data_IF_006182713778
#
_entry.id   IF_006182713778
#
_cell.length_a   1.000
_cell.length_b   1.000
_cell.length_c   1.000
_cell.angle_alpha   90.00
_cell.angle_beta   90.00
_cell.angle_gamma   90.00
#
_symmetry.space_group_name_H-M   'P 1'
#
loop_
_entity.id
_entity.type
_entity.pdbx_description
1 polymer ?
#
# COMPACT_ATOMS: atom_id res chain seq x y z
N UNK A 1 -1.86 -6.25 9.01
CA UNK A 1 -1.24 -6.24 8.22
C UNK A 1 -1.10 -7.42 7.51
N UNK A 2 -1.33 -7.59 6.64
CA UNK A 2 -0.98 -8.69 5.65
C UNK A 2 0.83 -8.48 5.51
N UNK A 3 1.01 -10.07 5.72
CA UNK A 3 2.32 -10.42 5.49
C UNK A 3 2.97 -10.34 3.79
N UNK A 4 2.31 -9.62 3.22
CA UNK A 4 2.73 -10.05 1.65
C UNK A 4 3.40 -8.53 1.32
N UNK A 5 3.01 -7.30 2.67
CA UNK A 5 3.96 -6.24 2.41
C UNK A 5 5.04 -6.26 3.28
N UNK A 6 5.43 -7.31 4.33
CA UNK A 6 6.84 -7.12 4.44
C UNK A 6 7.63 -7.59 3.85
N UNK A 7 8.89 -7.26 3.49
CA UNK A 7 10.00 -7.21 2.54
C UNK A 7 10.40 -8.40 3.25
N UNK A 8 10.78 -8.94 4.33
CA UNK A 8 11.66 -10.14 4.50
C UNK A 8 11.05 -11.64 4.38
N UNK A 9 9.23 -11.41 4.86
CA UNK A 9 8.54 -12.09 4.01
C UNK A 9 8.23 -12.71 2.72
N UNK A 10 8.49 -11.42 2.17
CA UNK A 10 8.66 -11.62 0.30
C UNK A 10 9.73 -12.22 -0.15
N UNK A 11 11.01 -12.09 0.49
CA UNK A 11 12.27 -12.24 -0.23
C UNK A 11 12.50 -14.57 0.87
N UNK A 12 11.61 -14.14 1.73
CA UNK A 12 11.80 -15.73 2.30
C UNK A 12 10.60 -16.69 1.65
N UNK A 13 9.52 -16.15 0.77
CA UNK A 13 8.74 -16.84 0.02
C UNK A 13 9.05 -17.27 -1.47
N UNK A 14 9.84 -16.01 -1.90
CA UNK A 14 10.98 -16.46 -3.20
C UNK A 14 11.87 -17.38 -3.02
N UNK A 15 12.61 -17.66 -1.76
CA UNK A 15 13.26 -18.26 -1.32
C UNK A 15 13.08 -20.07 -1.80
N UNK A 16 11.79 -19.90 -0.53
CA UNK A 16 10.98 -20.82 -0.80
C UNK A 16 10.69 -21.88 -1.99
N UNK A 17 10.33 -20.49 -2.54
CA UNK A 17 9.47 -21.12 -4.58
C UNK A 17 10.77 -21.40 -5.07
N UNK A 18 11.97 -20.66 -5.10
CA UNK A 18 13.13 -21.39 -5.61
C UNK A 18 13.31 -23.14 -5.17
N UNK A 19 13.86 -22.94 -3.81
CA UNK A 19 14.13 -24.11 -3.42
C UNK A 19 12.90 -25.24 -3.66
N UNK A 20 11.69 -24.87 -4.25
CA UNK A 20 10.57 -25.94 -4.83
C UNK A 20 10.77 -26.31 -6.09
N UNK A 21 12.13 -25.88 -7.11
CA UNK A 21 12.17 -25.92 -8.38
C UNK A 21 11.54 -24.96 -9.04
N UNK A 22 11.28 -23.90 -8.61
CA UNK A 22 10.16 -22.47 -9.30
C UNK A 22 11.44 -21.56 -10.11
N UNK A 23 11.14 -21.30 -11.55
CA UNK A 23 12.06 -20.44 -11.97
C UNK A 23 11.71 -18.82 -11.30
N UNK A 24 12.82 -18.13 -11.30
CA UNK A 24 12.81 -16.89 -10.88
C UNK A 24 12.09 -15.82 -11.23
N UNK A 25 11.55 -15.97 -12.31
CA UNK A 25 10.62 -15.04 -12.90
C UNK A 25 8.75 -15.59 -12.50
N UNK A 26 8.83 -16.89 -12.67
CA UNK A 26 7.60 -17.49 -12.25
C UNK A 26 7.29 -16.95 -10.51
N UNK A 27 8.28 -17.68 -9.56
CA UNK A 27 8.06 -16.91 -8.44
C UNK A 27 7.98 -15.27 -7.91
N UNK A 28 8.69 -14.69 -9.01
CA UNK A 28 8.24 -13.12 -8.66
C UNK A 28 6.84 -12.66 -9.10
N UNK A 29 6.53 -13.83 -10.50
CA UNK A 29 4.93 -13.17 -10.77
C UNK A 29 3.93 -13.44 -9.52
N UNK A 30 4.07 -14.65 -9.03
CA UNK A 30 3.53 -14.95 -8.22
C UNK A 30 3.22 -13.94 -6.79
N UNK A 31 4.33 -13.94 -6.43
CA UNK A 31 4.26 -12.98 -5.43
C UNK A 31 3.75 -11.59 -5.99
N UNK A 32 4.56 -10.75 -6.99
CA UNK A 32 3.85 -9.55 -7.08
C UNK A 32 1.89 -9.54 -7.34
N UNK A 33 1.67 -10.82 -8.24
CA UNK A 33 0.53 -10.91 -8.58
C UNK A 33 -0.15 -10.53 -6.83
N UNK A 34 0.01 -11.53 -5.84
CA UNK A 34 -0.67 -11.89 -4.41
C UNK A 34 0.08 -10.09 -3.40
N UNK A 35 0.61 -9.42 -3.79
CA UNK A 35 1.32 -8.42 -2.91
C UNK A 35 0.19 -7.01 -4.03
N UNK A 36 -0.25 -6.86 -5.62
CA UNK A 36 -1.04 -6.12 -5.69
C UNK A 36 -2.47 -6.37 -5.50
N UNK A 37 -3.00 -7.81 -5.13
CA UNK A 37 -4.23 -8.24 -4.53
C UNK A 37 -4.76 -7.73 -3.53
N UNK A 38 -3.98 -7.57 -2.18
CA UNK A 38 -3.76 -7.52 -1.23
C UNK A 38 -3.97 -5.76 -0.99
N UNK A 39 -2.93 -5.41 -1.76
CA UNK A 39 -2.74 -3.62 -2.41
C UNK A 39 -4.14 -3.01 -2.60
N UNK A 40 -4.84 -3.78 -3.40
CA UNK A 40 -5.53 -3.47 -3.98
C UNK A 40 -7.15 -3.67 -3.11
N UNK A 41 -6.95 -4.46 -2.08
CA UNK A 41 -8.32 -4.77 -0.59
C UNK A 41 -8.00 -3.78 0.29
N UNK A 42 -7.17 -3.61 0.42
CA UNK A 42 -6.62 -2.89 1.43
C UNK A 42 -6.47 -1.37 1.13
N UNK A 43 -6.41 -0.72 0.01
CA UNK A 43 -6.51 0.63 -0.50
C UNK A 43 -8.29 1.07 -0.42
N UNK A 44 -9.19 -0.40 -1.12
CA UNK A 44 -10.15 -0.01 -1.05
C UNK A 44 -10.95 0.29 0.41
N UNK A 45 -10.49 -0.88 0.98
CA UNK A 45 -11.08 -0.83 2.44
C UNK A 45 -10.63 0.38 2.92
N UNK A 46 -9.99 1.12 3.12
CA UNK A 46 -9.04 2.53 3.28
C UNK A 46 -10.38 3.50 3.30
N UNK A 47 -10.27 3.76 1.38
CA UNK A 47 -11.04 4.55 0.87
C UNK A 47 -12.89 4.39 1.23
N UNK A 48 -13.19 3.25 1.60
CA UNK A 48 -14.75 2.64 1.51
C UNK A 48 -14.93 3.21 3.26
N UNK A 49 -14.07 3.24 4.50
CA UNK A 49 -14.04 4.36 5.74
C UNK A 49 -13.66 5.60 5.17
N UNK A 50 -13.21 6.05 4.47
CA UNK A 50 -13.15 7.31 4.44
C UNK A 50 -14.60 7.79 4.01
N UNK A 51 -14.81 7.66 2.54
CA UNK A 51 -16.53 7.59 2.09
C UNK A 51 -17.68 7.26 3.03
N UNK A 52 -17.64 6.79 4.14
CA UNK A 52 -18.70 6.61 4.86
C UNK A 52 -18.47 7.22 5.98
N UNK A 53 -17.20 7.89 6.92
CA UNK A 53 -17.38 8.94 7.39
C UNK A 53 -17.38 10.34 6.91
N UNK A 54 -17.58 10.47 5.68
CA UNK A 54 -17.77 11.84 5.14
C UNK A 54 -19.27 11.77 5.09
N UNK A 55 -20.27 10.55 4.50
CA UNK A 55 -21.47 10.23 4.60
C UNK A 55 -22.26 10.53 5.53
N UNK A 56 -21.37 10.02 7.08
CA UNK A 56 -22.13 9.83 8.03
C UNK A 56 -21.84 11.20 9.25
N UNK A 57 -20.85 12.21 8.74
CA UNK A 57 -20.85 13.57 9.26
C UNK A 57 -19.80 13.05 10.27
N UNK A 58 -18.70 12.16 10.38
CA UNK A 58 -18.33 11.81 11.39
C UNK A 58 -16.57 11.92 11.01
N UNK A 59 -16.57 13.25 10.73
CA UNK A 59 -15.10 13.43 9.92
C UNK A 59 -13.98 12.71 10.82
N UNK A 60 -13.88 13.00 12.12
CA UNK A 60 -12.78 12.44 13.34
C UNK A 60 -12.05 11.42 13.00
N UNK A 61 -13.32 10.12 12.28
CA UNK A 61 -12.93 9.07 11.90
C UNK A 61 -11.62 9.03 10.56
N UNK A 62 -12.00 10.01 10.12
CA UNK A 62 -10.49 10.32 9.12
C UNK A 62 -9.45 10.58 9.48
N UNK A 63 -9.35 11.33 10.61
CA UNK A 63 -7.94 12.04 11.37
C UNK A 63 -6.64 10.80 11.25
N UNK A 64 -6.66 9.73 11.76
CA UNK A 64 -5.80 8.93 11.77
C UNK A 64 -5.22 8.60 10.22
N UNK A 65 -6.16 8.64 9.55
CA UNK A 65 -5.63 8.55 7.98
C UNK A 65 -4.65 9.82 7.10
N UNK A 66 -4.74 10.68 7.72
CA UNK A 66 -4.37 11.98 7.27
C UNK A 66 -2.34 12.05 7.60
N UNK A 67 -1.72 12.05 6.65
CA UNK A 67 -0.84 12.40 6.09
C UNK A 67 -0.04 13.56 5.85
N UNK A 68 0.68 13.78 6.56
CA UNK A 68 1.19 15.18 6.42
C UNK A 68 2.49 15.51 5.21
N UNK A 69 2.74 15.92 4.04
CA UNK A 69 3.47 15.72 3.21
C UNK A 69 4.57 16.95 3.67
N UNK A 70 5.68 16.55 3.71
CA UNK A 70 7.28 17.47 4.32
C UNK A 70 7.19 18.64 3.51
N UNK A 71 7.23 19.48 3.61
CA UNK A 71 7.41 20.86 3.15
C UNK A 71 9.25 20.80 2.46
N UNK A 72 9.70 20.22 1.43
CA UNK A 72 10.88 19.78 0.87
C UNK A 72 11.62 20.72 0.53
N UNK A 73 11.42 21.75 0.16
CA UNK A 73 12.05 22.98 -0.61
C UNK A 73 12.03 24.54 -0.26
N UNK A 74 10.98 24.93 1.18
CA UNK A 74 10.63 26.46 0.98
C UNK A 74 9.84 26.70 0.52
N UNK A 75 9.14 26.13 -0.19
CA UNK A 75 7.56 26.50 -1.10
C UNK A 75 6.49 25.51 -0.95
N UNK A 76 6.85 24.68 -0.22
CA UNK A 76 5.67 23.52 0.52
C UNK A 76 4.51 24.35 0.91
N UNK A 77 3.07 24.04 0.29
CA UNK A 77 1.77 24.04 1.33
C UNK A 77 1.76 22.83 2.24
N UNK A 78 1.27 22.95 3.29
CA UNK A 78 0.86 22.20 4.23
C UNK A 78 -0.29 20.91 3.16
N UNK A 79 0.14 20.17 2.87
CA UNK A 79 -0.59 19.37 1.58
C UNK A 79 -0.39 17.97 2.58
N UNK A 80 -2.54 17.63 2.93
CA UNK A 80 -2.78 16.57 3.40
C UNK A 80 -3.16 15.59 2.92
N UNK A 81 -2.91 14.41 3.04
CA UNK A 81 -3.29 13.19 1.97
C UNK A 81 -3.72 11.90 2.51
N UNK A 82 -4.58 11.13 2.38
CA UNK A 82 -5.02 9.75 2.86
C UNK A 82 -3.57 8.79 2.84
N UNK A 83 -3.13 8.45 3.98
CA UNK A 83 -1.70 8.06 3.93
C UNK A 83 -1.71 6.33 3.66
N UNK A 84 -1.43 5.51 3.17
CA UNK A 84 -1.26 4.24 3.45
C UNK A 84 0.20 3.82 3.76
N UNK A 85 1.17 4.82 4.94
CA UNK A 85 2.40 4.13 5.53
C UNK A 85 2.21 3.11 6.48
N UNK A 86 1.00 3.23 7.31
CA UNK A 86 0.92 2.25 8.32
C UNK A 86 0.63 0.93 7.76
N UNK A 87 0.06 0.65 6.46
CA UNK A 87 -0.53 -0.79 5.88
C UNK A 87 0.15 -1.63 4.59
N UNK A 88 0.63 -0.10 4.02
CA UNK A 88 1.80 -0.60 2.69
C UNK A 88 3.02 -0.03 2.76
N UNK A 89 4.07 -0.34 1.55
CA UNK A 89 5.19 0.71 1.40
C UNK A 89 4.74 1.59 0.31
N UNK A 90 3.63 2.35 0.35
CA UNK A 90 2.85 2.83 -0.48
C UNK A 90 2.91 4.62 0.65
N UNK A 91 3.10 5.79 0.06
CA UNK A 91 2.99 7.16 0.72
C UNK A 91 1.35 7.25 1.06
N UNK A 92 0.92 7.56 -1.06
CA UNK A 92 -0.18 7.89 -0.99
C UNK A 92 -0.62 7.06 -2.06
N UNK A 93 -1.63 7.64 -2.47
CA UNK A 93 -2.58 6.72 -3.81
C UNK A 93 -2.10 7.08 -5.07
N UNK A 94 -1.35 8.52 -5.31
CA UNK A 94 -0.22 8.43 -6.35
C UNK A 94 0.79 7.02 -6.11
N UNK A 95 1.57 7.01 -5.27
CA UNK A 95 2.56 5.33 -4.54
C UNK A 95 2.10 4.44 -5.27
N UNK A 96 0.37 3.53 -4.39
CA UNK A 96 -0.55 2.68 -4.88
C UNK A 96 -0.73 2.33 -6.32
N UNK A 97 -0.64 3.38 -7.49
CA UNK A 97 -0.57 3.48 -8.73
C UNK A 97 0.41 3.16 -9.39
N UNK A 98 1.48 3.60 -9.07
CA UNK A 98 2.59 3.33 -9.83
C UNK A 98 3.34 2.00 -9.17
N UNK A 99 2.50 1.39 -7.81
CA UNK A 99 3.02 0.23 -7.56
C UNK A 99 2.05 -0.86 -8.42
N UNK A 100 0.88 -0.68 -8.45
CA UNK A 100 -0.23 -1.53 -9.31
C UNK A 100 0.15 -1.20 -10.92
N UNK A 101 0.98 -0.29 -11.19
CA UNK A 101 1.37 -0.18 -12.93
C UNK A 101 2.24 -1.14 -12.94
N UNK A 102 3.20 -1.32 -12.18
CA UNK A 102 4.70 -1.69 -12.63
C UNK A 102 4.72 -3.45 -12.99
N UNK A 103 5.50 -3.18 -13.97
CA UNK A 103 5.28 -4.57 -14.83
C UNK A 103 5.90 -5.73 -14.02
#
# INVERSE_FOLDING_TARGET
MEKIFDKDFKNELFRCLKESGMKDKEANEIINKRYKEALKETVVERLNTVIKAIKEDNLEEIIPFIGDSPSGDGYGCDNRYISFEDVTDCEDIGDVIDALMEK
#
